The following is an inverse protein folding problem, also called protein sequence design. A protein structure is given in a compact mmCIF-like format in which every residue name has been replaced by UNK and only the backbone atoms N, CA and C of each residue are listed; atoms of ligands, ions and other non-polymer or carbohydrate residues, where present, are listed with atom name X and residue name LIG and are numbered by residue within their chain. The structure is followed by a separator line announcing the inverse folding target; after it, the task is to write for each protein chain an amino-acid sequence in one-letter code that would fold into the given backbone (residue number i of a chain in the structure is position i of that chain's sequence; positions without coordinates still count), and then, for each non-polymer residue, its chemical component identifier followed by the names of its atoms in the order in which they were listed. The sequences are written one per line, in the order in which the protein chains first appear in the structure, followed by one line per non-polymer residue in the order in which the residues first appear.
data_IF_659104837680
#
_entry.id   IF_659104837680
#
_cell.length_a   1.000
_cell.length_b   1.000
_cell.length_c   1.000
_cell.angle_alpha   90.00
_cell.angle_beta   90.00
_cell.angle_gamma   90.00
#
_symmetry.space_group_name_H-M   'P 1'
#
loop_
_entity.id
_entity.type
_entity.pdbx_description
1 polymer ?
#
# COMPACT_ATOMS: atom_id res chain seq x y z
N UNK A 1 -24.62 -11.73 -14.43
CA UNK A 1 -24.15 -13.10 -14.82
C UNK A 1 -23.16 -13.58 -15.22
N UNK A 2 -22.09 -12.67 -15.14
CA UNK A 2 -20.56 -13.02 -16.07
C UNK A 2 -19.29 -12.62 -14.85
N UNK A 3 -19.42 -12.14 -13.56
CA UNK A 3 -18.42 -11.83 -12.64
C UNK A 3 -17.99 -12.99 -12.10
N UNK A 4 -18.63 -14.57 -11.51
CA UNK A 4 -18.32 -15.39 -10.78
C UNK A 4 -17.69 -16.30 -11.60
N UNK A 5 -17.53 -16.39 -12.55
CA UNK A 5 -16.97 -17.75 -13.52
C UNK A 5 -15.48 -17.59 -13.59
N UNK A 6 -14.60 -16.06 -13.02
CA UNK A 6 -13.51 -15.81 -13.73
C UNK A 6 -12.29 -16.57 -12.12
N UNK A 7 -12.76 -16.57 -11.38
CA UNK A 7 -12.19 -16.68 -10.08
C UNK A 7 -12.35 -18.40 -9.64
N UNK A 8 -13.32 -19.16 -10.51
CA UNK A 8 -12.68 -20.15 -10.55
C UNK A 8 -11.86 -21.55 -11.00
N UNK A 9 -11.23 -20.88 -11.88
CA UNK A 9 -10.09 -20.67 -12.64
C UNK A 9 -8.69 -20.53 -12.10
N UNK A 10 -8.33 -19.77 -11.45
CA UNK A 10 -7.71 -18.96 -9.92
C UNK A 10 -6.48 -20.09 -9.75
N UNK A 11 -5.44 -20.28 -10.58
CA UNK A 11 -4.29 -20.86 -9.98
C UNK A 11 -3.43 -20.59 -9.19
N UNK A 12 -2.94 -21.07 -8.35
CA UNK A 12 -1.98 -20.81 -6.81
C UNK A 12 -0.44 -20.23 -7.51
N UNK A 13 -0.06 -19.15 -6.57
CA UNK A 13 0.95 -18.57 -7.09
C UNK A 13 2.35 -19.61 -6.00
N UNK A 14 3.07 -20.23 -6.10
CA UNK A 14 4.10 -20.66 -5.23
C UNK A 14 5.63 -20.29 -5.31
N UNK A 15 5.80 -19.40 -4.02
CA UNK A 15 7.07 -18.43 -3.86
C UNK A 15 7.95 -19.50 -3.49
N UNK A 16 9.08 -19.62 -3.84
CA UNK A 16 10.47 -20.26 -4.00
C UNK A 16 10.64 -20.87 -2.18
N UNK A 17 10.77 -21.88 -2.11
CA UNK A 17 11.05 -22.52 -0.52
C UNK A 17 12.21 -21.85 0.10
N UNK A 18 11.70 -21.75 1.29
CA UNK A 18 11.86 -20.55 2.60
C UNK A 18 12.00 -20.68 3.50
N UNK A 19 13.35 -20.68 4.46
CA UNK A 19 12.90 -20.70 5.90
C UNK A 19 12.97 -19.30 6.44
N UNK A 20 13.20 -18.04 6.28
CA UNK A 20 13.11 -16.40 6.27
C UNK A 20 11.66 -16.27 5.67
N UNK A 21 11.33 -15.34 6.34
CA UNK A 21 10.43 -14.06 5.40
C UNK A 21 10.98 -12.86 6.20
N UNK A 22 10.91 -12.03 4.83
CA UNK A 22 11.46 -10.47 5.63
C UNK A 22 9.89 -9.65 4.64
N UNK A 23 9.41 -9.03 5.90
CA UNK A 23 8.69 -8.13 5.23
C UNK A 23 9.35 -6.95 5.38
N UNK A 24 9.08 -5.78 4.40
CA UNK A 24 9.39 -4.53 4.37
C UNK A 24 7.95 -3.85 3.46
N UNK A 25 7.69 -2.85 4.29
CA UNK A 25 6.50 -1.82 4.35
C UNK A 25 7.44 -0.39 4.12
N UNK A 26 6.77 0.22 2.75
CA UNK A 26 7.67 1.19 2.71
C UNK A 26 6.49 2.53 2.58
N UNK A 27 6.94 3.29 3.55
CA UNK A 27 5.14 4.11 3.48
C UNK A 27 4.50 3.80 4.70
N UNK A 28 4.56 4.76 5.70
CA UNK A 28 4.05 4.38 6.86
C UNK A 28 2.99 5.29 7.26
N UNK A 29 2.54 6.42 6.23
CA UNK A 29 1.47 7.69 6.32
C UNK A 29 -0.07 6.92 6.54
N UNK A 30 -0.84 7.29 5.97
CA UNK A 30 -2.36 6.95 6.11
C UNK A 30 -2.51 5.42 5.80
N UNK A 31 -2.48 4.56 4.64
CA UNK A 31 -2.51 3.00 4.77
C UNK A 31 -1.82 2.24 5.35
N UNK A 32 -0.16 2.79 4.94
CA UNK A 32 1.02 1.75 5.86
C UNK A 32 0.67 2.08 7.52
N UNK A 33 -0.01 3.08 7.90
CA UNK A 33 0.78 3.47 9.34
C UNK A 33 -0.66 2.64 10.03
N UNK A 34 -1.84 1.92 9.44
CA UNK A 34 -2.85 1.47 9.64
C UNK A 34 -2.61 -0.11 9.69
N UNK A 35 -1.31 -0.35 8.38
CA UNK A 35 -1.47 -1.58 8.25
C UNK A 35 -0.28 -2.40 8.68
N UNK A 36 0.58 -1.91 9.43
CA UNK A 36 1.87 -2.57 10.41
C UNK A 36 1.25 -2.40 11.70
N UNK A 37 0.18 -2.50 12.19
CA UNK A 37 -0.85 -3.13 13.20
C UNK A 37 -0.72 -4.31 12.87
N UNK A 38 -1.62 -4.48 11.32
CA UNK A 38 -2.65 -5.47 11.27
C UNK A 38 -1.36 -6.77 10.88
N UNK A 39 -0.07 -6.24 9.94
CA UNK A 39 1.34 -7.11 9.38
C UNK A 39 1.93 -7.30 11.03
N UNK A 40 1.57 -7.19 12.37
CA UNK A 40 2.14 -7.28 13.63
C UNK A 40 1.33 -8.32 13.95
N UNK A 41 0.19 -8.65 13.89
CA UNK A 41 -0.79 -9.48 14.43
C UNK A 41 -0.49 -11.08 13.08
N UNK A 42 -0.46 -10.28 11.85
CA UNK A 42 0.38 -12.21 11.00
C UNK A 42 1.59 -12.53 11.25
N UNK A 43 2.32 -10.94 11.40
CA UNK A 43 3.60 -11.91 11.92
C UNK A 43 3.63 -12.83 13.44
N UNK A 44 3.01 -12.32 14.22
CA UNK A 44 2.69 -12.72 15.85
C UNK A 44 2.25 -14.15 14.93
N UNK A 45 1.35 -14.28 14.34
CA UNK A 45 1.10 -15.85 13.78
C UNK A 45 2.05 -16.66 13.09
N UNK A 46 2.82 -15.90 12.26
CA UNK A 46 4.11 -16.65 11.41
C UNK A 46 5.06 -17.30 12.34
N UNK A 47 5.64 -16.33 13.50
CA UNK A 47 6.25 -16.52 14.75
C UNK A 47 6.51 -17.96 15.38
N UNK A 48 4.53 -18.66 15.42
CA UNK A 48 4.57 -19.63 15.87
C UNK A 48 5.10 -21.05 14.75
N UNK A 49 5.80 -20.62 13.51
CA UNK A 49 5.96 -21.38 12.81
C UNK A 49 7.59 -21.75 12.81
N UNK A 50 8.31 -22.29 12.01
CA UNK A 50 9.61 -23.00 12.67
C UNK A 50 10.50 -21.97 11.24
N UNK A 51 9.74 -20.66 11.07
CA UNK A 51 10.30 -19.56 9.76
C UNK A 51 10.74 -18.05 10.47
N UNK A 52 12.04 -18.19 10.70
CA UNK A 52 12.61 -16.53 10.53
C UNK A 52 12.05 -15.67 10.33
N UNK A 53 11.55 -14.62 10.99
CA UNK A 53 10.86 -13.44 10.38
C UNK A 53 11.50 -12.14 10.69
N UNK A 54 11.36 -11.36 10.19
CA UNK A 54 12.04 -9.81 10.25
C UNK A 54 11.11 -8.70 9.77
N UNK A 55 11.20 -7.77 9.86
CA UNK A 55 10.40 -6.68 9.53
C UNK A 55 10.54 -5.00 9.87
N UNK A 56 10.43 -4.53 8.72
CA UNK A 56 11.33 -3.57 8.39
C UNK A 56 10.25 -2.39 8.33
N UNK A 57 10.32 -1.13 8.50
CA UNK A 57 9.20 0.18 7.95
C UNK A 57 10.36 1.07 7.99
N UNK A 58 9.82 1.35 6.58
CA UNK A 58 10.56 2.74 5.81
C UNK A 58 9.83 3.91 5.49
N UNK A 59 9.91 5.02 5.94
CA UNK A 59 9.76 6.66 5.61
C UNK A 59 10.53 7.44 6.35
N UNK A 60 10.60 8.42 5.51
CA UNK A 60 11.24 9.57 5.36
C UNK A 60 11.07 10.64 5.86
N UNK A 61 9.61 10.61 6.63
CA UNK A 61 8.81 12.08 6.97
C UNK A 61 8.51 11.89 8.19
N UNK A 62 8.85 13.12 9.14
CA UNK A 62 8.50 12.71 10.65
C UNK A 62 6.46 13.38 11.02
N UNK A 63 6.36 13.09 11.89
CA UNK A 63 4.41 13.36 12.43
C UNK A 63 4.43 14.70 12.19
N UNK A 64 3.47 14.94 11.76
CA UNK A 64 3.02 16.58 11.45
C UNK A 64 1.40 16.42 12.02
N UNK A 65 1.21 17.66 12.39
CA UNK A 65 -0.07 17.79 13.01
C UNK A 65 -1.23 17.07 11.40
N UNK A 66 -1.14 17.75 10.67
CA UNK A 66 -2.26 17.26 9.85
C UNK A 66 -2.53 15.42 9.84
N UNK A 67 -1.24 15.11 10.07
CA UNK A 67 -1.31 13.55 10.39
C UNK A 67 -2.15 12.96 11.42
N UNK A 68 -2.38 13.56 12.19
CA UNK A 68 -2.94 13.04 13.53
C UNK A 68 -4.64 12.54 13.15
N UNK A 69 -5.32 13.41 12.52
CA UNK A 69 -6.87 13.23 12.17
C UNK A 69 -6.88 11.84 11.09
N UNK A 70 -6.06 11.27 10.62
CA UNK A 70 -6.08 10.52 9.46
C UNK A 70 -5.06 9.13 9.47
N UNK A 71 -3.88 9.62 10.20
CA UNK A 71 -2.80 8.38 9.86
C UNK A 71 -2.80 8.40 11.67
N UNK A 72 -2.23 6.93 11.49
CA UNK A 72 -2.02 6.34 13.22
C UNK A 72 -1.12 6.74 14.06
N UNK A 73 -1.11 8.20 14.38
CA UNK A 73 -0.31 9.21 15.13
C UNK A 73 -1.17 9.68 16.30
N UNK A 74 -0.73 9.95 16.87
CA UNK A 74 -0.69 10.66 18.46
C UNK A 74 -0.21 11.97 18.74
N UNK A 75 -0.98 13.01 18.74
CA UNK A 75 -0.45 14.25 19.25
C UNK A 75 1.14 14.72 19.73
N UNK A 76 1.13 13.51 20.77
CA UNK A 76 2.06 13.42 21.43
C UNK A 76 3.23 13.12 20.70
N UNK A 77 3.21 12.65 19.43
CA UNK A 77 4.16 12.19 18.73
C UNK A 77 4.72 13.37 17.50
N UNK A 78 4.34 14.54 17.22
CA UNK A 78 4.14 15.59 16.60
C UNK A 78 5.87 15.86 16.63
N UNK A 79 6.31 16.08 15.40
CA UNK A 79 7.89 16.22 15.15
C UNK A 79 8.73 14.97 15.33
N UNK A 80 8.52 14.07 15.82
CA UNK A 80 9.05 12.27 16.03
C UNK A 80 9.10 11.96 14.31
N UNK A 81 10.22 11.15 14.16
CA UNK A 81 9.98 10.04 12.62
C UNK A 81 8.97 9.50 13.43
N UNK A 82 7.89 9.05 12.04
CA UNK A 82 6.86 8.45 11.46
C UNK A 82 6.99 6.99 12.00
N UNK A 83 8.38 6.10 11.55
CA UNK A 83 8.91 4.76 11.70
C UNK A 83 9.40 4.55 13.13
N UNK A 84 9.90 5.40 13.63
CA UNK A 84 10.59 5.47 15.03
C UNK A 84 9.12 5.31 16.10
N UNK A 85 8.39 6.06 15.51
CA UNK A 85 6.85 5.96 16.90
C UNK A 85 6.22 4.95 16.50
N UNK A 86 6.12 4.86 15.13
CA UNK A 86 5.17 3.66 14.95
C UNK A 86 6.02 2.18 15.40
N UNK A 87 7.22 2.02 14.77
CA UNK A 87 8.05 1.01 15.49
C UNK A 87 8.21 0.89 17.10
N UNK A 88 8.14 1.89 17.60
CA UNK A 88 8.10 1.63 19.13
C UNK A 88 6.85 1.18 19.66
N UNK A 89 5.95 2.01 19.16
CA UNK A 89 4.68 1.84 19.63
C UNK A 89 4.08 0.00 19.43
N UNK A 90 3.95 -0.03 17.69
CA UNK A 90 3.87 -1.60 17.70
C UNK A 90 4.78 -2.71 18.42
N UNK A 91 6.28 -2.41 18.27
CA UNK A 91 6.90 -3.31 19.47
C UNK A 91 6.66 -3.70 20.72
N UNK A 92 6.32 -2.50 21.22
CA UNK A 92 5.86 -2.83 22.37
C UNK A 92 4.32 -3.06 22.54
N UNK A 93 3.64 -3.26 22.14
CA UNK A 93 2.13 -3.71 22.05
C UNK A 93 2.04 -4.94 21.48
N UNK A 94 2.87 -5.43 21.11
CA UNK A 94 3.05 -6.69 20.40
C UNK A 94 3.99 -7.73 20.27
N UNK A 95 5.02 -7.31 20.97
CA UNK A 95 6.22 -7.86 21.47
C UNK A 95 6.93 -8.27 20.13
N UNK A 96 7.06 -7.44 19.11
CA UNK A 96 7.95 -8.33 17.74
C UNK A 96 9.47 -6.73 17.74
N UNK A 97 10.07 -7.63 17.44
CA UNK A 97 10.83 -6.69 16.79
C UNK A 97 10.69 -6.36 15.60
N UNK A 98 10.74 -4.62 15.32
CA UNK A 98 10.47 -3.58 14.35
C UNK A 98 11.52 -3.22 13.40
N UNK A 99 12.22 -3.48 12.94
CA UNK A 99 13.56 -2.35 12.27
C UNK A 99 12.69 -1.35 11.39
N UNK A 100 13.03 -0.15 12.09
CA UNK A 100 12.73 1.19 11.49
C UNK A 100 14.12 1.97 10.67
N UNK A 101 13.17 2.17 9.56
CA UNK A 101 14.63 2.45 8.71
C UNK A 101 13.81 4.76 8.36
N UNK A 102 14.83 5.32 8.87
CA UNK A 102 14.07 6.89 8.97
C UNK A 102 14.77 7.59 7.35
N UNK A 103 14.64 7.30 6.82
CA UNK A 103 14.88 7.46 5.46
C UNK A 103 14.07 7.13 3.73
N UNK A 104 14.51 7.25 2.60
CA UNK A 104 13.32 7.53 1.51
C UNK A 104 13.89 5.93 1.08
N UNK A 105 13.02 4.77 0.60
CA UNK A 105 13.22 3.74 0.03
C UNK A 105 14.25 3.55 -1.19
N UNK A 106 15.03 2.55 -0.99
CA UNK A 106 16.54 2.80 -1.45
C UNK A 106 16.38 1.18 -2.13
N UNK A 107 16.99 1.07 -3.26
CA UNK A 107 17.06 -0.63 -3.99
C UNK A 107 17.97 -1.47 -3.25
N UNK A 108 19.24 -0.94 -2.80
CA UNK A 108 20.00 -1.48 -2.09
C UNK A 108 19.82 -1.71 -0.12
N UNK A 109 18.79 -1.39 0.02
CA UNK A 109 17.81 -1.84 1.54
C UNK A 109 17.56 -3.46 0.92
N UNK A 110 16.95 -3.43 -0.35
CA UNK A 110 16.90 -4.85 -0.59
C UNK A 110 17.74 -6.13 -1.32
N UNK A 111 19.13 -5.41 -1.59
CA UNK A 111 19.89 -6.11 -2.27
C UNK A 111 21.17 -6.24 -0.95
N UNK A 112 21.39 -5.81 -0.02
CA UNK A 112 21.95 -5.70 1.01
C UNK A 112 21.13 -6.62 1.92
N UNK A 113 19.94 -6.65 2.02
CA UNK A 113 18.82 -7.85 2.83
C UNK A 113 18.84 -8.92 2.36
N UNK A 114 19.72 -9.60 1.01
CA UNK A 114 19.24 -10.73 0.13
C UNK A 114 19.89 -11.76 0.75
N UNK A 115 19.61 -12.10 1.76
CA UNK A 115 19.67 -13.43 2.54
C UNK A 115 19.71 -14.76 1.54
N UNK A 116 20.31 -15.63 2.14
CA UNK A 116 20.18 -17.09 1.48
C UNK A 116 17.99 -17.72 1.93
N UNK A 117 17.76 -18.12 1.23
CA UNK A 117 16.44 -19.10 1.58
C UNK A 117 16.02 -18.06 2.45
N UNK A 118 15.41 -16.72 1.53
CA UNK A 118 14.34 -15.76 2.55
C UNK A 118 13.26 -15.44 0.93
N UNK A 119 12.02 -15.36 1.40
CA UNK A 119 11.07 -14.50 1.00
C UNK A 119 11.35 -13.46 1.24
N UNK A 120 11.38 -12.46 0.31
CA UNK A 120 10.86 -10.88 0.79
C UNK A 120 10.07 -10.48 0.29
N UNK A 121 8.88 -9.91 1.10
CA UNK A 121 7.48 -9.53 0.59
C UNK A 121 7.55 -7.85 0.98
N UNK A 122 7.82 -6.91 -0.11
CA UNK A 122 7.98 -5.15 0.15
C UNK A 122 5.89 -5.00 -0.27
N UNK A 123 5.92 -4.21 0.74
CA UNK A 123 4.35 -3.42 0.83
C UNK A 123 4.76 -2.06 0.34
N UNK A 124 4.24 -1.84 -0.50
CA UNK A 124 4.32 -0.77 -0.61
C UNK A 124 2.84 0.59 -0.74
N UNK A 125 2.92 1.02 0.28
CA UNK A 125 2.00 1.98 0.89
C UNK A 125 1.72 3.26 0.71
N UNK A 126 2.72 3.59 -0.72
CA UNK A 126 3.58 4.91 -1.01
C UNK A 126 2.20 5.77 -2.24
N UNK A 127 2.58 7.33 -2.01
CA UNK A 127 1.57 7.78 -2.56
C UNK A 127 2.36 8.22 -3.96
N UNK A 128 3.49 8.16 -4.33
CA UNK A 128 4.26 8.92 -5.20
C UNK A 128 5.12 7.89 -6.24
N UNK A 129 4.97 8.09 -7.73
CA UNK A 129 5.16 7.33 -8.52
C UNK A 129 7.35 7.18 -8.47
N UNK A 130 7.83 8.00 -8.37
CA UNK A 130 9.24 7.64 -7.67
C UNK A 130 9.72 6.64 -7.24
N UNK A 131 8.95 6.73 -5.36
CA UNK A 131 9.48 4.77 -4.70
C UNK A 131 8.72 3.91 -5.87
N UNK A 132 7.17 4.10 -6.41
CA UNK A 132 7.02 2.69 -6.98
C UNK A 132 8.22 2.38 -8.21
N UNK A 133 8.47 3.35 -8.96
CA UNK A 133 9.71 2.95 -9.66
C UNK A 133 11.10 2.03 -9.44
N UNK A 134 10.98 2.74 -8.02
CA UNK A 134 12.43 1.75 -7.12
C UNK A 134 11.72 0.77 -6.60
N UNK A 135 10.60 0.61 -6.44
CA UNK A 135 10.08 -0.48 -5.77
C UNK A 135 10.13 -1.29 -7.13
N UNK A 136 9.55 -1.18 -8.27
CA UNK A 136 9.35 -2.16 -9.75
C UNK A 136 10.66 -2.18 -10.21
N UNK A 137 11.77 -1.84 -9.65
CA UNK A 137 13.28 -2.00 -10.19
C UNK A 137 13.91 -2.98 -9.38
N UNK A 138 13.77 -3.36 -8.47
CA UNK A 138 14.30 -4.66 -7.76
C UNK A 138 13.80 -5.64 -7.58
N UNK A 139 12.47 -6.06 -8.41
CA UNK A 139 11.86 -7.10 -9.21
C UNK A 139 12.63 -8.06 -10.31
N UNK A 140 13.30 -7.02 -10.87
CA UNK A 140 14.97 -7.55 -11.77
C UNK A 140 15.55 -8.59 -10.80
N UNK A 141 15.69 -8.37 -9.34
CA UNK A 141 16.25 -9.53 -8.84
C UNK A 141 15.91 -11.04 -8.75
N UNK A 142 14.69 -11.13 -9.04
CA UNK A 142 14.07 -12.40 -9.48
C UNK A 142 14.53 -13.13 -10.69
N UNK A 143 14.41 -14.12 -11.05
CA UNK A 143 15.17 -15.10 -12.12
C UNK A 143 13.61 -15.26 -12.82
N UNK A 144 13.49 -15.66 -14.23
CA UNK A 144 12.40 -15.52 -14.59
C UNK A 144 12.50 -17.54 -14.73
N UNK A 145 13.72 -18.41 -14.31
CA UNK A 145 13.60 -19.47 -14.35
C UNK A 145 13.75 -20.10 -13.23
N UNK A 146 13.22 -19.53 -12.30
CA UNK A 146 13.05 -20.05 -10.77
C UNK A 146 11.33 -19.34 -10.39
N UNK A 147 10.82 -19.80 -9.20
CA UNK A 147 9.80 -19.35 -8.52
C UNK A 147 10.01 -18.45 -8.03
N UNK A 148 9.46 -17.36 -8.18
CA UNK A 148 9.70 -15.99 -7.26
C UNK A 148 10.05 -16.04 -5.74
N UNK A 149 11.03 -15.18 -5.20
CA UNK A 149 11.43 -15.27 -3.83
C UNK A 149 11.44 -13.46 -3.06
N UNK A 150 10.89 -12.38 -4.16
CA UNK A 150 10.44 -11.17 -4.07
C UNK A 150 9.28 -11.23 -4.60
N UNK A 151 8.53 -10.25 -3.58
CA UNK A 151 6.93 -10.05 -3.55
C UNK A 151 6.71 -8.35 -3.95
N UNK A 152 6.40 -8.00 -4.11
CA UNK A 152 5.86 -6.65 -4.30
C UNK A 152 3.98 -6.65 -3.91
N UNK A 153 3.01 -6.23 -3.06
CA UNK A 153 2.01 -5.50 -3.06
C UNK A 153 2.05 -4.21 -3.14
N UNK A 154 1.51 -3.62 -4.10
CA UNK A 154 1.54 -1.81 -4.16
C UNK A 154 -0.20 -2.21 -3.71
N UNK A 155 -0.47 -1.10 -2.62
CA UNK A 155 -1.00 -0.92 -1.57
C UNK A 155 -1.60 0.56 -1.82
N UNK A 156 -2.54 1.24 -2.92
CA UNK A 156 -2.67 2.81 -3.12
C UNK A 156 -3.80 2.51 -2.84
N UNK A 157 -4.09 4.06 -2.46
CA UNK A 157 -5.55 4.29 -1.86
C UNK A 157 -5.77 5.96 -2.11
N UNK A 158 -6.73 5.97 -3.25
CA UNK A 158 -7.15 7.56 -3.72
C UNK A 158 -8.04 7.70 -2.76
N UNK A 159 -8.71 8.90 -3.55
CA UNK A 159 -9.96 9.46 -2.30
C UNK A 159 -11.42 8.97 -2.73
N UNK A 160 -11.22 8.17 -3.79
CA UNK A 160 -13.17 7.15 -3.36
C UNK A 160 -12.67 5.54 -3.91
N UNK A 161 -11.31 5.57 -4.01
CA UNK A 161 -10.76 3.98 -4.88
C UNK A 161 -9.40 3.07 -3.75
N UNK A 162 -9.67 2.56 -3.32
CA UNK A 162 -8.42 1.71 -3.38
C UNK A 162 -8.33 0.44 -3.97
N UNK A 163 -7.02 0.45 -4.27
CA UNK A 163 -6.48 -1.06 -4.99
C UNK A 163 -5.05 -1.73 -4.42
N UNK A 164 -4.94 -3.02 -4.48
CA UNK A 164 -4.15 -3.91 -3.55
C UNK A 164 -3.72 -4.73 -5.03
N UNK A 165 -2.34 -4.73 -5.61
CA UNK A 165 -1.84 -5.19 -6.80
C UNK A 165 -0.72 -5.89 -6.09
N UNK A 166 -0.66 -7.17 -6.65
CA UNK A 166 0.71 -8.21 -6.86
C UNK A 166 1.11 -8.20 -7.74
N UNK A 167 2.91 -8.35 -7.82
CA UNK A 167 3.31 -8.71 -8.56
C UNK A 167 5.05 -9.10 -8.30
N UNK A 168 5.36 -9.91 -9.24
CA UNK A 168 6.65 -10.94 -8.93
C UNK A 168 7.73 -9.97 -10.06
N UNK A 169 7.56 -9.85 -10.90
CA UNK A 169 8.58 -10.16 -11.93
C UNK A 169 8.35 -8.08 -12.81
N UNK A 170 9.86 -7.57 -12.99
CA UNK A 170 9.52 -6.81 -13.68
C UNK A 170 9.07 -6.53 -15.29
N UNK A 171 9.26 -7.54 -15.92
CA UNK A 171 8.78 -7.99 -17.05
C UNK A 171 7.74 -9.28 -16.76
N UNK A 172 7.28 -9.69 -18.32
CA UNK A 172 6.07 -10.54 -18.05
C UNK A 172 5.75 -11.39 -19.06
N UNK A 173 6.13 -12.60 -19.14
CA UNK A 173 5.78 -13.84 -20.17
C UNK A 173 4.54 -14.35 -19.83
N UNK A 174 3.81 -14.05 -20.66
CA UNK A 174 2.44 -15.84 -19.55
C UNK A 174 3.18 -17.23 -20.32
N UNK A 175 3.92 -17.81 -21.06
CA UNK A 175 4.16 -18.89 -21.45
C UNK A 175 5.19 -19.19 -20.68
N UNK A 176 6.62 -17.93 -19.79
CA UNK A 176 7.15 -18.49 -19.13
C UNK A 176 6.99 -18.45 -17.62
N UNK A 177 6.18 -17.84 -17.11
CA UNK A 177 5.04 -17.40 -16.03
C UNK A 177 4.73 -18.65 -15.40
N UNK A 178 4.48 -19.84 -15.85
CA UNK A 178 3.54 -21.08 -15.77
C UNK A 178 4.69 -22.32 -15.55
N UNK A 179 4.19 -22.86 -14.48
CA UNK A 179 5.25 -24.17 -14.67
C UNK A 179 4.87 -25.12 -16.03
N UNK A 180 4.11 -24.96 -16.95
CA UNK A 180 3.71 -25.29 -17.96
C UNK A 180 3.06 -24.88 -19.01
N UNK A 181 3.78 -24.47 -20.46
CA UNK A 181 3.21 -23.27 -21.08
C UNK A 181 1.18 -24.25 -21.60
N UNK A 182 1.50 -25.28 -21.78
CA UNK A 182 0.36 -25.87 -22.22
C UNK A 182 -0.89 -26.84 -21.62
N UNK A 183 -0.16 -26.77 -20.42
CA UNK A 183 -1.25 -26.77 -19.28
C UNK A 183 -0.59 -26.28 -17.76
N UNK A 184 -1.10 -24.92 -17.53
CA UNK A 184 -0.48 -24.83 -16.51
C UNK A 184 -1.13 -25.18 -15.25
N UNK A 185 -0.39 -25.85 -13.99
CA UNK A 185 -1.30 -25.87 -12.37
C UNK A 185 -0.88 -24.92 -11.57
N UNK A 186 0.51 -24.31 -11.93
CA UNK A 186 0.72 -22.58 -10.73
C UNK A 186 1.45 -21.89 -11.28
N UNK A 187 1.61 -20.70 -10.68
CA UNK A 187 2.28 -19.23 -11.97
C UNK A 187 3.89 -19.33 -11.20
N UNK A 188 4.43 -19.34 -11.32
CA UNK A 188 5.97 -19.27 -11.05
C UNK A 188 5.78 -17.42 -11.26
N UNK A 189 5.20 -16.85 -12.04
CA UNK A 189 5.41 -14.99 -11.89
C UNK A 189 4.42 -14.60 -12.38
N UNK A 190 4.41 -13.04 -11.55
CA UNK A 190 3.26 -12.37 -11.77
C UNK A 190 4.20 -11.44 -12.45
N UNK A 191 2.82 -10.30 -13.24
CA UNK A 191 3.22 -9.16 -13.52
C UNK A 191 3.88 -8.26 -12.31
N UNK A 192 4.32 -7.37 -13.07
CA UNK A 192 4.57 -6.20 -11.56
C UNK A 192 3.12 -5.30 -11.44
N UNK A 193 2.42 -4.55 -10.85
CA UNK A 193 1.77 -3.76 -10.06
C UNK A 193 2.16 -3.10 -11.80
N UNK A 194 3.12 -2.24 -11.88
CA UNK A 194 3.44 -1.37 -13.14
C UNK A 194 3.15 -1.97 -14.29
N UNK A 195 2.92 -3.12 -14.63
CA UNK A 195 2.90 -3.61 -16.26
C UNK A 195 1.21 -4.09 -15.95
N UNK A 196 0.23 -3.99 -14.72
CA UNK A 196 -0.85 -4.38 -15.27
C UNK A 196 -1.42 -2.50 -15.04
N UNK A 197 -0.57 -1.79 -14.36
CA UNK A 197 -1.21 -0.25 -14.52
C UNK A 197 -0.13 0.64 -14.10
N UNK A 198 0.19 0.58 -15.63
CA UNK A 198 1.27 1.64 -15.97
C UNK A 198 1.16 3.05 -15.73
N UNK A 199 0.15 3.93 -15.12
CA UNK A 199 -0.52 4.96 -14.64
C UNK A 199 0.29 5.40 -13.34
N UNK A 200 0.32 4.04 -12.48
CA UNK A 200 1.50 4.32 -11.18
C UNK A 200 2.80 4.64 -11.71
N UNK A 201 3.69 5.10 -12.46
CA UNK A 201 4.37 5.81 -12.55
C UNK A 201 4.43 7.22 -13.24
N UNK A 202 3.30 7.19 -13.46
CA UNK A 202 2.95 8.75 -14.12
C UNK A 202 2.84 9.43 -12.74
N UNK A 203 3.56 10.42 -12.84
CA UNK A 203 3.71 11.53 -11.69
C UNK A 203 2.24 12.42 -11.40
N UNK A 204 1.58 12.19 -10.25
CA UNK A 204 0.34 12.97 -10.27
C UNK A 204 0.46 14.31 -10.52
N UNK A 205 -0.24 15.30 -10.69
CA UNK A 205 0.18 17.05 -10.81
C UNK A 205 0.18 17.01 -9.20
N UNK A 206 0.13 17.10 -8.06
CA UNK A 206 0.37 16.74 -6.77
C UNK A 206 2.07 16.79 -6.47
N UNK A 207 2.41 15.80 -6.88
CA UNK A 207 3.99 15.12 -7.21
C UNK A 207 4.94 16.56 -8.13
N UNK A 208 4.36 16.98 -8.92
CA UNK A 208 4.99 18.02 -9.68
C UNK A 208 5.12 19.22 -9.51
N UNK A 209 3.80 19.70 -8.34
CA UNK A 209 3.58 21.08 -8.04
C UNK A 209 4.95 21.61 -6.67
N UNK A 210 5.89 22.51 -7.05
CA UNK A 210 5.99 22.87 -5.48
C UNK A 210 5.32 23.43 -4.85
N UNK A 211 3.77 22.63 -4.88
CA UNK A 211 3.26 23.01 -3.24
C UNK A 211 3.54 21.70 -2.52
N UNK A 212 4.40 22.21 -1.16
CA UNK A 212 4.33 22.01 0.21
C UNK A 212 3.43 21.30 0.77
N UNK A 213 2.22 20.41 0.04
CA UNK A 213 1.14 20.16 0.04
C UNK A 213 0.80 18.81 0.62
N UNK A 214 1.37 18.25 1.47
CA UNK A 214 1.20 16.67 1.69
C UNK A 214 -0.32 15.95 1.25
N UNK A 215 -0.33 15.18 0.91
CA UNK A 215 -1.38 13.79 0.68
C UNK A 215 -2.36 14.43 1.92
N UNK A 216 -2.08 14.90 3.09
CA UNK A 216 -3.42 14.82 3.91
C UNK A 216 -3.58 16.58 3.85
N UNK A 217 -3.06 17.25 3.47
CA UNK A 217 -3.59 18.64 3.21
C UNK A 217 -4.31 18.83 1.69
N UNK A 218 -4.04 17.93 1.13
CA UNK A 218 -4.87 17.92 -0.53
C UNK A 218 -5.76 16.89 -0.25
N UNK A 219 -6.36 16.09 0.60
CA UNK A 219 -7.63 15.62 0.81
C UNK A 219 -8.27 16.26 2.03
N UNK A 220 -7.88 16.79 2.82
CA UNK A 220 -8.25 18.11 3.92
C UNK A 220 -8.85 18.90 2.64
N UNK A 221 -8.72 19.58 1.63
CA UNK A 221 -8.89 20.57 0.77
C UNK A 221 -9.54 19.83 0.18
N UNK A 222 -10.02 18.84 -0.65
CA UNK A 222 -10.97 18.50 -1.20
C UNK A 222 -12.01 17.63 0.00
N UNK A 223 -12.15 17.25 1.02
CA UNK A 223 -13.48 17.47 1.75
C UNK A 223 -13.90 19.06 2.04
N UNK A 224 -12.70 20.13 2.30
CA UNK A 224 -13.74 21.00 2.38
C UNK A 224 -13.67 22.09 1.07
N UNK A 225 -13.81 21.61 0.12
CA UNK A 225 -14.64 21.88 -1.42
C UNK A 225 -15.66 21.29 -1.79
N UNK A 226 -15.65 19.89 -0.62
CA UNK A 226 -16.84 19.33 -1.22
C UNK A 226 -17.95 19.66 0.34
N UNK A 227 -17.78 20.66 1.36
CA UNK A 227 -18.79 20.78 1.86
C UNK A 227 -19.63 21.42 0.92
N UNK A 228 -21.01 21.08 0.87
CA UNK A 228 -21.72 22.48 -0.27
C UNK A 228 -22.30 23.06 0.48
N UNK A 229 -22.67 24.47 -0.13
CA UNK A 229 -23.45 25.50 0.54
C UNK A 229 -24.59 25.05 0.69
N UNK A 230 -23.61 24.99 2.50
CA UNK A 230 -25.48 25.12 3.49
C UNK A 230 -26.00 26.13 3.18
N UNK A 231 -26.67 26.57 2.16
CA UNK A 231 -27.78 27.10 2.71
C UNK A 231 -29.10 26.92 3.39
N UNK A 232 -28.98 27.36 4.71
CA UNK A 232 -30.08 27.08 5.54
C UNK A 232 -31.11 27.76 4.79
N UNK A 233 -32.24 26.88 4.44
CA UNK A 233 -33.32 27.33 3.76
C UNK A 233 -34.10 26.44 5.89
N UNK A 234 -33.73 28.45 6.43
CA UNK A 234 -34.71 28.39 7.19
C UNK A 234 -36.19 28.27 6.67
N UNK A 235 -36.99 27.86 7.52
CA UNK A 235 -38.75 27.96 7.39
C UNK A 235 -39.37 29.05 6.59
N UNK A 236 -40.61 29.08 5.95
CA UNK A 236 -41.50 29.57 6.12
C UNK A 236 -42.82 28.65 5.77
N UNK A 237 -43.23 28.03 6.33
CA UNK A 237 -44.83 26.85 6.14
C UNK A 237 -45.08 28.17 6.41
N UNK A 238 -45.99 29.39 6.02
CA UNK A 238 -47.49 30.13 6.11
C UNK A 238 -48.13 29.77 5.10
N UNK A 239 -48.98 29.24 5.08
CA UNK A 239 -50.58 29.75 4.65
C UNK A 239 -50.71 30.91 3.85
N UNK A 240 -51.19 30.29 2.91
CA UNK A 240 -52.88 30.64 2.06
C UNK A 240 -53.45 30.04 0.96
N UNK A 241 -54.34 29.18 1.40
CA UNK A 241 -56.01 29.16 0.98
C UNK A 241 -56.19 30.70 0.12
N UNK A 242 -56.14 31.03 -0.94
CA UNK A 242 -57.84 31.10 -1.57
C UNK A 242 -57.17 31.73 -3.12
N UNK A 243 -58.70 31.61 -3.78
CA UNK A 243 -59.00 31.88 -5.40
C UNK A 243 -58.61 31.10 -6.20
N UNK A 244 -59.53 30.01 -6.68
CA UNK A 244 -59.87 29.54 -8.15
C UNK A 244 -61.26 30.63 -8.18
N UNK A 245 -61.20 31.22 -9.12
CA UNK A 245 -62.53 32.35 -8.89
C UNK A 245 -62.50 32.93 -10.62
N UNK A 246 -63.45 32.10 -11.25
CA UNK A 246 -63.50 32.79 -12.89
C UNK A 246 -62.83 32.49 -14.04
N UNK A 247 -62.86 32.12 -15.28
CA UNK A 247 -64.12 32.02 -15.99
C UNK A 247 -63.80 30.68 -16.61
#
# INVERSE_FOLDING_TARGET
MLELITYQQALPVLPRNHTRINFVLVGVGGTGGFLAEDLCRIILQLQHTRKEINFAIVDGDAVELKNISRQNYQQAEIGLPKVETLAARCSAKYGIEITAVCDWFEEDLIRTASWWNTLTVIIGCVDNSTARSKIHSVLKINSANEPASLFWLDCGNSNYSGQVVIGTHSNFDIVQASNNPDKPQFWLHLPSPVLVHPELLVPQPEELSDNNLSCAEIQARNYQSHIPHLKLAHRETSQKTKNIGNI
#
